data_IF_589289692981
#
_entry.id   IF_589289692981
#
_cell.length_a   1.000
_cell.length_b   1.000
_cell.length_c   1.000
_cell.angle_alpha   90.00
_cell.angle_beta   90.00
_cell.angle_gamma   90.00
#
_symmetry.space_group_name_H-M   'P 1'
#
loop_
_entity.id
_entity.type
_entity.pdbx_description
1 polymer ?
#
# COMPACT_ATOMS: atom_id res chain seq x y z
N UNK A 1 -16.09 -11.73 -1.38
CA UNK A 1 -15.82 -11.32 -0.37
C UNK A 1 -14.34 -11.85 0.21
N UNK A 2 -14.30 -11.07 1.30
CA UNK A 2 -12.76 -11.71 1.90
C UNK A 2 -12.29 -11.11 2.86
N UNK A 3 -10.96 -11.24 3.64
CA UNK A 3 -9.88 -10.54 3.96
C UNK A 3 -8.90 -9.18 3.17
N UNK A 4 -8.17 -8.17 3.28
CA UNK A 4 -7.48 -7.97 2.96
C UNK A 4 -6.49 -7.25 3.46
N UNK A 5 -5.39 -7.16 3.16
CA UNK A 5 -3.85 -6.38 3.86
C UNK A 5 -3.20 -6.23 2.70
N UNK A 6 -2.90 -4.54 2.97
CA UNK A 6 -1.97 -4.25 1.79
C UNK A 6 -1.09 -3.17 2.40
N UNK A 7 -0.09 -3.05 2.13
CA UNK A 7 1.00 -2.32 2.39
C UNK A 7 1.67 -1.29 1.21
N UNK A 8 1.77 -0.38 1.40
CA UNK A 8 2.22 0.83 0.55
C UNK A 8 3.73 1.14 0.99
N UNK A 9 4.83 1.08 0.54
CA UNK A 9 5.76 1.88 0.78
C UNK A 9 6.41 2.68 -0.22
N UNK A 10 6.39 4.06 0.19
CA UNK A 10 6.84 5.04 -0.63
C UNK A 10 8.33 4.96 -0.03
N UNK A 11 9.49 5.67 -0.95
CA UNK A 11 10.90 5.76 -0.57
C UNK A 11 11.82 6.43 -1.60
N UNK A 12 12.62 6.94 -1.06
CA UNK A 12 13.39 8.36 -1.93
C UNK A 12 14.15 7.59 -3.14
N UNK A 13 13.98 8.81 -4.31
CA UNK A 13 15.01 7.52 -5.86
C UNK A 13 16.16 7.93 -4.79
N UNK A 14 16.96 8.41 -4.41
CA UNK A 14 18.14 7.85 -3.66
C UNK A 14 18.62 6.49 -3.00
N UNK A 15 17.64 6.14 -2.16
CA UNK A 15 17.92 5.08 -1.92
C UNK A 15 17.91 3.63 -3.72
N UNK A 16 17.67 3.94 -4.86
CA UNK A 16 18.13 3.33 -5.61
C UNK A 16 19.68 3.42 -6.10
N UNK A 17 20.27 5.15 -5.80
CA UNK A 17 21.64 5.30 -6.41
C UNK A 17 22.28 4.48 -5.54
N UNK A 18 22.19 4.08 -4.24
CA UNK A 18 23.22 3.50 -3.03
C UNK A 18 23.04 2.28 -2.64
N UNK A 19 21.83 1.56 -3.31
CA UNK A 19 20.99 -0.08 -2.95
C UNK A 19 21.22 -0.36 -4.36
N UNK A 20 20.59 -1.44 -4.66
CA UNK A 20 19.94 -2.08 -5.51
C UNK A 20 18.17 -2.70 -5.27
N UNK A 21 17.59 -2.83 -6.71
CA UNK A 21 16.22 -2.70 -6.30
C UNK A 21 15.70 -4.60 -5.11
N UNK A 22 16.78 -5.08 -5.75
CA UNK A 22 16.11 -6.51 -4.56
C UNK A 22 16.67 -6.20 -2.98
N UNK A 23 17.46 -5.32 -2.73
CA UNK A 23 17.32 -5.06 -1.34
C UNK A 23 16.52 -4.04 -0.68
N UNK A 24 16.05 -3.39 -1.83
CA UNK A 24 14.68 -2.79 -1.23
C UNK A 24 13.56 -3.82 -1.34
N UNK A 25 13.20 -4.56 -1.96
CA UNK A 25 12.21 -5.60 -1.78
C UNK A 25 12.84 -6.51 -0.65
N UNK A 26 14.09 -6.75 -0.39
CA UNK A 26 14.29 -6.96 1.36
C UNK A 26 13.49 -5.98 2.23
N UNK A 27 13.91 -5.28 2.31
CA UNK A 27 13.41 -4.47 3.00
C UNK A 27 11.82 -3.98 3.17
N UNK A 28 11.19 -3.58 2.39
CA UNK A 28 9.85 -3.67 1.89
C UNK A 28 9.15 -4.87 2.35
N UNK A 29 9.54 -6.53 2.14
CA UNK A 29 9.21 -7.71 2.67
C UNK A 29 9.06 -8.01 4.33
N UNK A 30 10.67 -7.45 5.25
CA UNK A 30 10.69 -7.38 6.48
C UNK A 30 9.98 -6.64 6.87
N UNK A 31 9.46 -5.60 6.32
CA UNK A 31 8.66 -4.51 6.77
C UNK A 31 6.54 -5.36 7.12
N UNK A 32 6.40 -6.12 6.03
CA UNK A 32 5.48 -6.82 6.08
C UNK A 32 5.00 -7.55 7.20
N UNK A 33 4.18 -7.74 7.67
CA UNK A 33 3.72 -8.95 8.95
C UNK A 33 4.39 -10.05 8.40
N UNK A 34 4.42 -11.14 7.30
CA UNK A 34 4.80 -12.24 6.63
C UNK A 34 6.21 -12.21 6.62
N UNK A 35 7.23 -10.84 6.55
CA UNK A 35 8.69 -10.86 6.89
C UNK A 35 9.29 -11.14 8.03
N UNK A 36 8.06 -10.14 8.94
CA UNK A 36 8.19 -10.65 10.08
C UNK A 36 8.14 -12.12 10.96
N UNK A 37 7.38 -12.88 10.41
CA UNK A 37 7.29 -14.33 10.64
C UNK A 37 7.25 -15.55 9.67
N UNK A 38 8.15 -15.02 8.42
CA UNK A 38 8.60 -16.18 8.09
C UNK A 38 10.18 -16.61 8.72
N UNK A 39 10.36 -16.49 10.03
CA UNK A 39 11.10 -17.12 10.65
C UNK A 39 10.70 -18.45 11.22
N UNK A 40 10.99 -19.27 10.01
CA UNK A 40 11.12 -21.00 10.41
C UNK A 40 11.06 -21.16 11.79
N UNK A 41 10.52 -21.93 12.38
CA UNK A 41 10.94 -22.45 13.58
C UNK A 41 12.18 -23.41 14.14
N UNK A 42 13.03 -23.34 12.59
CA UNK A 42 13.91 -24.23 12.74
C UNK A 42 15.67 -23.24 11.65
N UNK A 43 15.09 -22.34 11.41
CA UNK A 43 16.26 -21.84 10.95
C UNK A 43 16.92 -20.63 12.22
N UNK A 44 18.01 -21.12 12.64
CA UNK A 44 18.87 -19.98 13.37
C UNK A 44 18.10 -18.25 13.64
N UNK A 45 18.15 -17.84 14.44
CA UNK A 45 17.78 -16.32 15.10
C UNK A 45 18.78 -15.05 14.01
N UNK A 46 18.43 -15.28 12.88
CA UNK A 46 18.89 -14.32 12.19
C UNK A 46 17.87 -12.99 12.21
N UNK A 47 18.00 -12.11 13.11
CA UNK A 47 16.87 -11.06 13.60
C UNK A 47 17.49 -10.32 12.54
N UNK A 48 16.83 -10.43 10.77
CA UNK A 48 17.06 -9.11 10.01
C UNK A 48 15.99 -8.22 10.59
N UNK A 49 16.45 -7.03 10.98
CA UNK A 49 15.80 -5.71 10.92
C UNK A 49 15.86 -5.18 9.75
N UNK A 50 15.06 -4.44 9.97
CA UNK A 50 14.56 -3.32 8.74
C UNK A 50 16.10 -2.21 8.67
N UNK A 51 16.21 -1.78 7.87
CA UNK A 51 17.57 -0.99 7.92
C UNK A 51 17.35 0.38 8.65
N UNK A 52 18.29 1.34 9.22
CA UNK A 52 17.84 2.23 9.22
C UNK A 52 17.71 3.38 8.37
N UNK A 53 18.72 3.61 7.33
CA UNK A 53 18.81 3.94 6.20
C UNK A 53 17.40 3.76 5.06
N UNK A 54 16.87 2.84 5.28
CA UNK A 54 15.56 2.53 4.72
C UNK A 54 14.06 2.76 5.49
N UNK A 55 14.54 3.30 6.72
CA UNK A 55 13.43 3.76 7.69
C UNK A 55 13.58 4.96 7.38
N UNK A 56 14.72 5.42 7.39
CA UNK A 56 14.66 6.84 7.26
C UNK A 56 13.77 7.54 6.44
N UNK A 57 14.16 7.03 4.95
CA UNK A 57 14.36 7.53 3.66
C UNK A 57 12.62 6.59 3.11
N UNK A 58 12.15 5.98 3.90
CA UNK A 58 10.37 5.69 3.77
C UNK A 58 9.55 5.85 4.38
N UNK A 59 8.30 5.96 4.32
CA UNK A 59 6.99 5.99 4.67
C UNK A 59 6.25 4.50 4.20
N UNK A 60 5.43 4.31 5.24
CA UNK A 60 4.54 3.22 4.73
C UNK A 60 3.30 3.37 5.12
N UNK A 61 2.35 3.26 4.53
CA UNK A 61 0.87 3.03 4.47
C UNK A 61 0.37 1.47 4.86
N UNK A 62 -0.51 1.06 5.95
CA UNK A 62 -0.92 -0.71 6.28
C UNK A 62 -2.01 0.19 5.92
N UNK A 63 -3.07 -0.53 5.52
CA UNK A 63 -4.53 -1.20 4.95
C UNK A 63 -5.10 -2.35 5.41
N UNK A 64 -6.47 -2.31 5.98
CA UNK A 64 -6.74 -3.46 6.85
C UNK A 64 -8.07 -3.89 6.19
N UNK A 65 -8.79 -4.73 5.25
CA UNK A 65 -10.13 -4.63 5.63
C UNK A 65 -10.64 -5.87 5.93
N UNK A 66 -11.70 -6.33 6.51
CA UNK A 66 -12.41 -7.04 7.00
C UNK A 66 -11.75 -8.00 8.42
N UNK A 67 -12.08 -8.61 9.08
CA UNK A 67 -11.74 -9.19 10.04
C UNK A 67 -11.94 -8.15 11.20
N UNK A 68 -11.74 -8.44 12.03
CA UNK A 68 -11.34 -7.72 13.42
C UNK A 68 -10.31 -6.24 13.55
N UNK A 69 -10.77 -5.45 13.66
CA UNK A 69 -10.04 -3.78 13.94
C UNK A 69 -9.18 -3.99 15.18
N UNK A 70 -9.79 -5.35 16.43
CA UNK A 70 -9.05 -5.46 17.39
C UNK A 70 -7.93 -6.20 17.38
N UNK A 71 -7.82 -6.73 16.63
CA UNK A 71 -6.69 -7.76 16.29
C UNK A 71 -5.08 -6.73 16.00
N UNK A 72 -3.84 -6.70 16.09
CA UNK A 72 -2.64 -6.01 16.43
C UNK A 72 -2.04 -6.58 14.92
N UNK A 73 -2.03 -6.38 14.12
CA UNK A 73 -1.56 -6.43 12.61
C UNK A 73 -0.13 -7.76 12.86
N UNK A 74 0.61 -7.08 14.12
CA UNK A 74 1.48 -8.18 14.42
C UNK A 74 1.03 -9.77 14.44
N UNK A 75 -0.26 -9.75 14.59
CA UNK A 75 -0.79 -11.16 15.30
C UNK A 75 -1.60 -11.44 14.03
N UNK A 76 -1.19 -11.13 12.89
CA UNK A 76 -1.84 -11.65 11.60
C UNK A 76 -2.79 -12.82 11.47
N UNK A 77 -1.77 -13.78 12.10
CA UNK A 77 -2.77 -15.56 12.76
C UNK A 77 -3.98 -15.59 13.08
N UNK A 78 -3.92 -14.76 14.28
CA UNK A 78 -4.90 -13.98 15.12
C UNK A 78 -6.48 -13.60 13.88
N UNK A 79 -5.88 -12.46 13.38
CA UNK A 79 -6.90 -11.85 12.88
C UNK A 79 -7.20 -12.82 11.90
N UNK A 80 -6.29 -13.64 10.78
CA UNK A 80 -6.99 -14.61 9.69
C UNK A 80 -8.32 -15.42 10.01
N UNK A 81 -8.66 -15.68 11.48
CA UNK A 81 -9.96 -16.63 11.44
C UNK A 81 -10.87 -15.82 11.13
N UNK A 82 -10.61 -14.36 12.03
CA UNK A 82 -11.63 -13.32 12.55
C UNK A 82 -12.66 -12.84 10.49
N UNK A 83 -11.85 -13.47 9.59
CA UNK A 83 -12.20 -12.59 8.11
C UNK A 83 -13.45 -13.45 8.29
N UNK A 84 -13.30 -14.70 8.22
CA UNK A 84 -14.72 -15.64 8.19
C UNK A 84 -15.83 -14.83 8.63
N UNK A 85 -15.83 -14.64 9.76
CA UNK A 85 -16.97 -13.49 10.87
C UNK A 85 -17.38 -12.49 10.32
N UNK A 86 -16.00 -11.55 9.73
CA UNK A 86 -16.20 -10.68 9.25
C UNK A 86 -15.84 -9.93 8.19
N UNK A 87 -16.52 -10.48 6.66
CA UNK A 87 -15.92 -10.71 5.32
C UNK A 87 -16.08 -9.33 4.91
N UNK A 88 -15.35 -8.38 4.20
CA UNK A 88 -15.01 -7.06 3.46
C UNK A 88 -15.54 -7.56 1.87
N UNK A 89 -15.79 -6.71 1.07
CA UNK A 89 -16.09 -6.56 -0.08
C UNK A 89 -14.14 -6.15 -0.68
N UNK A 90 -13.29 -7.27 -0.90
CA UNK A 90 -12.03 -6.93 -1.42
C UNK A 90 -12.04 -6.87 -3.21
N UNK A 91 -13.02 -7.35 -3.98
CA UNK A 91 -13.16 -6.89 -5.20
C UNK A 91 -14.71 -6.97 -5.67
N UNK A 92 -15.14 -6.67 -6.60
CA UNK A 92 -16.34 -5.89 -6.60
C UNK A 92 -16.74 -5.56 -8.52
N UNK A 93 -17.81 -5.43 -9.32
CA UNK A 93 -17.66 -4.95 -10.44
C UNK A 93 -18.61 -3.61 -9.89
N UNK A 94 -18.32 -3.12 -10.45
CA UNK A 94 -18.97 -1.53 -10.40
C UNK A 94 -19.86 -1.14 -11.74
N UNK A 95 -21.66 -0.77 -11.03
CA UNK A 95 -22.19 -0.28 -11.88
C UNK A 95 -23.06 0.81 -12.09
N UNK A 96 -22.80 1.72 -13.00
CA UNK A 96 -23.44 2.96 -12.84
C UNK A 96 -24.89 3.08 -12.06
N UNK A 97 -25.14 4.18 -11.05
CA UNK A 97 -26.73 3.99 -10.55
C UNK A 97 -27.66 4.08 -11.37
N UNK A 98 -27.58 5.20 -12.67
CA UNK A 98 -28.69 4.85 -13.65
C UNK A 98 -29.32 3.45 -13.90
N UNK A 99 -28.50 2.70 -13.99
CA UNK A 99 -29.15 1.56 -14.55
C UNK A 99 -29.72 0.64 -13.97
N UNK A 100 -29.98 1.09 -12.38
CA UNK A 100 -31.16 0.48 -11.55
C UNK A 100 -32.47 0.79 -11.60
N UNK A 101 -32.61 1.91 -12.64
CA UNK A 101 -33.92 2.63 -13.33
C UNK A 101 -33.98 2.10 -14.32
N UNK A 102 -35.88 1.79 -14.81
CA UNK A 102 -36.16 1.61 -15.91
C UNK A 102 -35.54 2.38 -17.40
N UNK A 103 -35.69 1.65 -18.12
CA UNK A 103 -35.08 2.21 -19.81
C UNK A 103 -35.66 3.65 -20.14
N UNK A 104 -36.95 3.68 -19.79
CA UNK A 104 -38.08 4.31 -20.42
C UNK A 104 -37.81 5.82 -19.49
N UNK A 105 -37.37 5.73 -18.53
CA UNK A 105 -37.84 6.81 -17.29
C UNK A 105 -36.88 8.22 -17.91
N UNK A 106 -37.61 9.40 -17.79
CA UNK A 106 -36.24 10.58 -17.48
C UNK A 106 -35.77 10.74 -16.53
N UNK A 107 -36.06 10.18 -14.96
CA UNK A 107 -34.86 10.09 -14.29
C UNK A 107 -33.60 9.70 -14.47
N UNK A 108 -33.29 8.43 -14.87
CA UNK A 108 -32.81 7.72 -15.65
C UNK A 108 -31.65 8.41 -16.54
N UNK A 109 -32.09 8.88 -17.71
CA UNK A 109 -31.58 10.07 -18.43
C UNK A 109 -31.05 10.88 -17.84
N UNK A 110 -31.41 11.83 -16.83
CA UNK A 110 -31.19 12.96 -15.95
C UNK A 110 -29.83 12.68 -14.96
N UNK A 111 -30.04 11.41 -14.44
CA UNK A 111 -28.71 11.15 -13.71
C UNK A 111 -27.97 10.33 -14.31
N UNK A 112 -28.05 9.70 -15.68
CA UNK A 112 -27.11 10.02 -16.49
C UNK A 112 -25.29 10.64 -16.70
N UNK A 113 -26.69 11.90 -16.90
CA UNK A 113 -26.00 13.29 -17.70
C UNK A 113 -25.64 13.38 -16.25
N UNK A 114 -26.02 13.69 -14.85
CA UNK A 114 -25.34 14.23 -13.54
C UNK A 114 -24.26 12.98 -13.70
N UNK A 115 -24.16 11.79 -13.99
CA UNK A 115 -22.60 10.87 -13.44
C UNK A 115 -22.15 11.36 -14.99
N UNK A 116 -22.05 11.72 -15.75
CA UNK A 116 -21.11 12.21 -16.79
C UNK A 116 -20.44 13.02 -16.13
N UNK A 117 -21.62 14.35 -16.20
CA UNK A 117 -21.03 15.78 -15.96
C UNK A 117 -19.87 15.48 -14.87
N UNK A 118 -20.55 14.84 -13.30
CA UNK A 118 -19.77 14.52 -11.91
C UNK A 118 -18.03 14.22 -12.52
N UNK A 119 -17.97 12.80 -13.58
CA UNK A 119 -16.52 12.45 -14.34
C UNK A 119 -16.18 13.53 -14.33
N UNK A 120 -16.01 14.09 -15.83
CA UNK A 120 -15.87 15.27 -16.15
C UNK A 120 -15.30 16.35 -15.58
N UNK A 121 -16.15 16.84 -14.60
CA UNK A 121 -15.54 17.60 -13.41
C UNK A 121 -14.47 16.89 -12.67
N UNK A 122 -14.56 15.63 -12.48
CA UNK A 122 -13.42 15.02 -11.11
C UNK A 122 -12.09 15.05 -12.42
N UNK A 123 -12.14 14.34 -13.23
CA UNK A 123 -10.93 14.44 -14.54
C UNK A 123 -10.46 15.91 -14.99
N UNK A 124 -11.17 16.85 -14.94
CA UNK A 124 -10.49 18.08 -15.14
C UNK A 124 -10.03 18.82 -13.94
N UNK A 125 -10.46 18.21 -12.51
CA UNK A 125 -10.00 18.68 -11.59
C UNK A 125 -8.49 17.75 -11.26
N UNK A 126 -8.23 16.81 -11.61
CA UNK A 126 -7.28 16.07 -11.53
C UNK A 126 -6.20 16.52 -12.32
N UNK A 127 -6.74 16.60 -13.68
CA UNK A 127 -5.59 17.27 -14.36
C UNK A 127 -4.96 18.79 -13.81
N UNK A 128 -6.03 19.44 -13.22
CA UNK A 128 -5.52 20.88 -12.89
C UNK A 128 -4.74 20.60 -11.75
N UNK A 129 -4.44 19.73 -10.76
CA UNK A 129 -4.15 19.41 -9.96
C UNK A 129 -2.93 18.81 -10.51
N UNK A 130 -2.48 18.00 -11.42
CA UNK A 130 -1.09 17.36 -11.67
C UNK A 130 -0.45 18.33 -12.25
N UNK A 131 -1.35 19.21 -12.96
CA UNK A 131 -0.57 20.94 -13.43
C UNK A 131 0.04 21.88 -12.38
N UNK A 132 -0.68 22.23 -11.39
CA UNK A 132 -0.56 22.40 -10.06
C UNK A 132 1.23 22.11 -9.80
N UNK A 133 0.85 20.81 -9.40
CA UNK A 133 1.94 19.82 -8.73
C UNK A 133 3.19 19.79 -9.88
N UNK A 134 3.21 19.96 -11.29
CA UNK A 134 4.11 20.10 -11.82
C UNK A 134 5.30 21.12 -11.82
N UNK A 135 4.33 22.62 -11.62
CA UNK A 135 5.40 23.74 -11.19
C UNK A 135 5.46 24.09 -9.87
N UNK A 136 5.69 23.11 -9.16
CA UNK A 136 5.97 23.51 -7.54
C UNK A 136 7.46 23.01 -7.77
N UNK A 137 8.29 23.86 -6.98
CA UNK A 137 9.91 23.27 -6.37
C UNK A 137 9.84 22.18 -6.62
N UNK A 138 11.06 21.71 -7.06
CA UNK A 138 11.33 19.83 -6.71
C UNK A 138 11.72 20.15 -5.27
N UNK A 139 11.36 18.95 -4.48
CA UNK A 139 11.99 19.37 -3.19
C UNK A 139 13.27 18.89 -3.27
N UNK A 140 14.49 19.17 -2.31
CA UNK A 140 15.53 19.18 -2.06
C UNK A 140 16.30 17.99 -2.58
N UNK A 141 17.05 17.86 -3.18
CA UNK A 141 17.61 16.05 -3.07
C UNK A 141 18.01 15.70 -1.96
N UNK A 142 17.46 14.54 -1.70
CA UNK A 142 17.64 14.09 -0.49
C UNK A 142 18.93 13.02 -0.63
N UNK A 143 19.75 13.41 0.61
CA UNK A 143 21.42 12.69 0.28
C UNK A 143 21.23 11.05 1.00
N UNK A 144 21.19 10.08 0.60
CA UNK A 144 20.52 8.83 0.81
C UNK A 144 22.30 8.37 1.35
N UNK A 145 22.67 7.85 2.22
CA UNK A 145 23.79 6.71 2.28
C UNK A 145 23.83 5.30 2.21
N UNK A 146 25.03 4.90 1.54
CA UNK A 146 25.20 3.50 1.26
C UNK A 146 24.88 2.72 2.82
N UNK A 147 23.81 1.56 3.02
CA UNK A 147 23.73 0.96 4.09
C UNK A 147 24.64 0.19 4.54
N UNK A 148 25.09 0.05 6.16
CA UNK A 148 26.18 -0.26 6.77
C UNK A 148 25.64 -1.78 6.91
N UNK A 149 26.39 -2.78 5.93
CA UNK A 149 26.31 -4.15 5.90
C UNK A 149 27.22 -4.39 7.06
N UNK A 150 26.18 -4.92 8.25
CA UNK A 150 27.29 -5.64 9.25
C UNK A 150 26.74 -7.30 8.40
N UNK A 151 28.55 -7.35 7.85
CA UNK A 151 28.92 -8.79 7.70
C UNK A 151 28.59 -9.89 9.16
N UNK A 152 28.15 -10.62 8.96
CA UNK A 152 27.97 -11.65 10.12
C UNK A 152 29.68 -12.20 10.62
N UNK A 153 29.78 -11.70 11.90
CA UNK A 153 31.08 -12.36 12.75
C UNK A 153 30.75 -13.62 12.55
N UNK A 154 31.89 -14.15 11.68
CA UNK A 154 32.61 -15.58 11.55
C UNK A 154 33.09 -16.14 13.14
N UNK A 155 31.72 -16.84 13.21
CA UNK A 155 32.93 -17.40 14.67
C UNK A 155 33.61 -18.54 14.19
N UNK A 156 34.43 -18.86 14.48
CA UNK A 156 35.97 -19.57 14.25
C UNK A 156 35.26 -20.93 15.17
#
# INVERSE_FOLDING_TARGET
MGGLMWQQDWFESCLLRVTNTSWIREQVALRTPQGLFNLSPYSETTTKTISEEYTKHSEYSLQVMGGSYSTNISQWREWMPTVKQKPHAISYDLLPIYRLLPANSDRRRSLEQATLHFRTQADLNERTYIAKIATMPKPPRPGCKKPISKRSLKLF
#
